data_IF_999885625028
#
_entry.id   IF_999885625028
#
_cell.length_a   1.000
_cell.length_b   1.000
_cell.length_c   1.000
_cell.angle_alpha   90.00
_cell.angle_beta   90.00
_cell.angle_gamma   90.00
#
_symmetry.space_group_name_H-M   'P 1'
#
loop_
_entity.id
_entity.type
_entity.pdbx_description
1 polymer ?
#
# COMPACT_ATOMS: atom_id res chain seq x y z
N UNK A 1 8.46 -28.70 11.46
CA UNK A 1 7.41 -28.98 10.88
C UNK A 1 6.21 -28.77 11.07
N UNK A 2 6.01 -27.87 9.78
CA UNK A 2 4.26 -27.71 9.56
C UNK A 2 3.40 -29.13 8.98
N UNK A 3 2.98 -29.44 9.91
CA UNK A 3 2.75 -31.28 9.79
C UNK A 3 1.00 -31.00 8.67
N UNK A 4 0.83 -31.24 7.49
CA UNK A 4 -0.09 -31.70 6.85
C UNK A 4 -1.04 -32.45 7.04
N UNK A 5 -2.23 -31.41 7.33
CA UNK A 5 -3.78 -32.52 7.40
C UNK A 5 -3.90 -33.06 6.85
N UNK A 6 -4.21 -34.35 6.66
CA UNK A 6 -4.32 -35.38 6.08
C UNK A 6 -5.55 -34.97 5.05
N UNK A 7 -5.57 -34.89 4.07
CA UNK A 7 -6.52 -34.33 2.73
C UNK A 7 -6.43 -33.32 2.44
N UNK A 8 -5.36 -32.31 3.06
CA UNK A 8 -5.17 -30.43 2.27
C UNK A 8 -4.55 -30.94 1.13
N UNK A 9 -5.02 -30.44 -0.01
CA UNK A 9 -4.22 -30.71 -1.06
C UNK A 9 -3.12 -29.17 -1.30
N UNK A 10 -3.33 -27.76 -0.65
CA UNK A 10 -2.57 -27.18 0.02
C UNK A 10 -2.42 -26.35 1.20
N UNK A 11 -1.46 -25.73 1.07
CA UNK A 11 -1.03 -25.45 2.71
C UNK A 11 -0.20 -23.89 2.71
N UNK A 12 -0.37 -23.05 3.19
CA UNK A 12 0.44 -21.90 3.77
C UNK A 12 1.98 -22.25 4.18
N UNK A 13 2.91 -21.80 3.42
CA UNK A 13 4.34 -21.99 3.93
C UNK A 13 4.70 -20.81 4.85
N UNK A 14 4.51 -19.65 3.89
CA UNK A 14 5.08 -17.92 4.55
C UNK A 14 4.20 -17.15 3.75
N UNK A 15 3.88 -16.42 4.55
CA UNK A 15 3.20 -15.10 4.18
C UNK A 15 4.09 -13.86 4.43
N UNK A 16 3.75 -13.01 3.64
CA UNK A 16 4.67 -11.21 3.90
C UNK A 16 5.76 -11.52 3.54
N UNK A 17 6.95 -12.57 3.10
CA UNK A 17 8.36 -12.76 2.45
C UNK A 17 8.54 -11.48 1.91
N UNK A 18 9.72 -10.90 1.98
CA UNK A 18 10.39 -10.12 1.37
C UNK A 18 11.49 -10.14 0.15
N UNK A 19 11.29 -9.92 -0.46
CA UNK A 19 12.74 -10.07 -1.58
C UNK A 19 13.19 -11.23 -1.65
N UNK A 20 14.69 -10.55 -0.53
CA UNK A 20 15.37 -11.67 -0.15
C UNK A 20 14.84 -13.07 0.74
N UNK A 21 14.23 -12.78 1.36
CA UNK A 21 13.79 -14.08 2.25
C UNK A 21 13.29 -15.25 0.99
N UNK A 22 12.24 -14.23 0.51
CA UNK A 22 11.46 -15.06 -1.41
C UNK A 22 12.67 -15.76 -1.73
N UNK A 23 14.01 -15.02 -2.18
CA UNK A 23 14.93 -15.59 -3.02
C UNK A 23 15.83 -16.85 -2.19
N UNK A 24 15.67 -16.62 -0.89
CA UNK A 24 16.92 -18.04 -0.23
C UNK A 24 15.38 -19.01 0.08
N UNK A 25 14.33 -18.79 -0.45
CA UNK A 25 13.52 -19.82 -0.10
C UNK A 25 12.88 -20.46 -1.54
N UNK A 26 13.34 -19.99 -2.29
CA UNK A 26 13.53 -20.10 -3.87
C UNK A 26 14.69 -21.68 -4.13
N UNK A 27 15.10 -21.05 -3.39
CA UNK A 27 16.67 -21.96 -3.26
C UNK A 27 16.92 -23.56 -2.83
N UNK A 28 15.92 -23.46 -1.99
CA UNK A 28 15.55 -25.05 -1.05
C UNK A 28 15.26 -26.19 -2.55
N UNK A 29 15.81 -27.31 -2.09
CA UNK A 29 15.72 -28.37 -2.85
C UNK A 29 14.36 -28.68 -3.89
N UNK A 30 12.86 -28.52 -2.80
CA UNK A 30 11.85 -28.77 -3.21
C UNK A 30 11.58 -27.59 -4.32
N UNK A 31 11.68 -26.32 -3.65
CA UNK A 31 10.97 -24.91 -4.34
C UNK A 31 12.41 -24.40 -5.68
N UNK A 32 12.94 -24.83 -5.68
CA UNK A 32 13.99 -24.69 -6.81
C UNK A 32 13.41 -25.31 -8.33
N UNK A 33 12.61 -26.49 -8.22
CA UNK A 33 11.62 -27.11 -9.34
C UNK A 33 10.33 -26.33 -9.62
N UNK A 34 10.18 -25.68 -8.91
CA UNK A 34 9.57 -24.37 -9.26
C UNK A 34 8.02 -24.61 -9.34
N UNK A 35 6.98 -24.11 -9.85
CA UNK A 35 5.51 -24.84 -9.52
C UNK A 35 5.02 -25.84 -10.31
N UNK A 36 5.35 -27.19 -11.06
CA UNK A 36 5.03 -27.95 -11.48
C UNK A 36 5.73 -29.40 -10.62
N UNK A 37 7.08 -29.28 -10.39
CA UNK A 37 7.20 -30.05 -10.19
C UNK A 37 7.60 -29.53 -8.57
N UNK A 38 8.30 -28.83 -7.85
CA UNK A 38 8.03 -28.30 -6.53
C UNK A 38 6.95 -27.86 -5.79
N UNK A 39 5.47 -27.53 -6.72
CA UNK A 39 4.29 -27.42 -6.18
C UNK A 39 4.47 -26.08 -5.45
N UNK A 40 5.56 -25.07 -5.79
CA UNK A 40 5.19 -23.68 -5.23
C UNK A 40 4.52 -22.54 -6.01
N UNK A 41 3.26 -22.63 -5.12
CA UNK A 41 2.72 -21.63 -5.98
C UNK A 41 3.15 -20.34 -5.24
N UNK A 42 3.24 -19.05 -6.22
CA UNK A 42 3.53 -17.71 -5.37
C UNK A 42 3.07 -16.89 -5.65
N UNK A 43 2.27 -15.77 -4.58
CA UNK A 43 1.39 -14.95 -4.98
C UNK A 43 2.17 -13.61 -4.69
N UNK A 44 2.04 -12.98 -5.72
CA UNK A 44 2.97 -11.13 -5.15
C UNK A 44 1.56 -10.31 -5.01
N UNK A 45 2.13 -9.62 -4.34
CA UNK A 45 1.04 -8.41 -3.38
C UNK A 45 1.94 -7.17 -3.30
N UNK A 46 1.33 -6.02 -3.83
CA UNK A 46 2.29 -4.69 -3.49
C UNK A 46 1.83 -4.49 -2.34
N UNK A 47 2.46 -4.43 -1.58
CA UNK A 47 2.93 -3.57 0.02
C UNK A 47 3.03 -2.02 -0.18
N UNK A 48 1.53 -1.36 0.19
CA UNK A 48 2.25 0.24 0.53
C UNK A 48 2.53 0.93 1.36
N UNK A 49 3.66 1.41 1.41
CA UNK A 49 4.73 2.19 2.09
C UNK A 49 4.11 3.39 2.15
N UNK A 50 4.39 3.60 3.75
CA UNK A 50 4.48 5.81 3.45
C UNK A 50 5.59 5.87 4.52
N UNK A 51 6.44 6.09 3.72
CA UNK A 51 8.08 6.50 4.20
C UNK A 51 7.69 7.56 5.49
N UNK A 52 7.28 8.14 5.17
CA UNK A 52 6.76 9.79 6.48
C UNK A 52 6.00 9.05 7.29
N UNK A 53 5.24 8.34 7.28
CA UNK A 53 4.03 7.51 8.40
C UNK A 53 3.01 8.49 8.29
N UNK A 54 2.47 9.48 9.30
CA UNK A 54 1.25 10.16 9.29
C UNK A 54 1.92 11.24 8.80
N UNK A 55 2.76 11.82 8.17
CA UNK A 55 3.00 13.39 7.77
C UNK A 55 2.33 13.77 6.55
N UNK A 56 1.62 14.44 6.22
CA UNK A 56 0.99 14.77 5.22
C UNK A 56 -0.41 13.50 4.87
N UNK A 57 -0.35 13.05 6.22
CA UNK A 57 -1.64 11.76 5.60
C UNK A 57 -3.01 11.78 5.30
N UNK A 58 -3.30 12.91 5.78
CA UNK A 58 -4.53 13.50 5.17
C UNK A 58 -4.83 13.86 3.75
N UNK A 59 -3.59 14.73 3.46
CA UNK A 59 -3.75 15.27 2.33
C UNK A 59 -3.15 14.27 1.16
N UNK A 60 -2.57 13.54 1.12
CA UNK A 60 -2.11 12.26 0.56
C UNK A 60 -3.39 11.24 0.07
N UNK A 61 -4.21 11.08 1.58
CA UNK A 61 -5.21 10.48 1.55
C UNK A 61 -4.87 8.79 1.70
N UNK A 62 -5.95 8.21 1.82
CA UNK A 62 -6.34 6.40 1.70
C UNK A 62 -6.78 5.77 0.66
N UNK A 63 -6.40 4.80 -0.14
CA UNK A 63 -7.52 4.14 -1.00
C UNK A 63 -8.24 3.28 0.06
N UNK A 64 -9.31 3.39 0.22
CA UNK A 64 -10.16 2.09 0.81
C UNK A 64 -10.91 1.42 0.09
N UNK A 65 -10.78 0.11 0.15
CA UNK A 65 -11.56 -0.91 -0.62
C UNK A 65 -13.01 -0.51 0.81
N UNK A 66 -13.86 -0.01 -0.14
CA UNK A 66 -15.38 -0.02 0.55
C UNK A 66 -15.75 1.43 1.86
N UNK A 67 -14.71 2.41 1.66
CA UNK A 67 -14.59 3.91 1.96
C UNK A 67 -14.48 4.93 1.14
N UNK A 68 -15.06 6.59 1.69
CA UNK A 68 -15.07 7.24 1.22
C UNK A 68 -13.06 7.67 0.29
N UNK A 69 -13.15 7.80 -0.41
CA UNK A 69 -11.78 7.86 -0.99
C UNK A 69 -11.05 9.61 -0.76
N UNK A 70 -10.34 9.74 0.02
CA UNK A 70 -9.68 10.79 0.63
C UNK A 70 -8.46 11.39 -0.21
N UNK A 71 -8.21 12.86 -0.40
CA UNK A 71 -7.14 12.63 -0.47
C UNK A 71 -6.31 12.60 -2.06
N UNK A 72 -5.45 13.16 -2.32
CA UNK A 72 -4.72 13.15 -3.56
C UNK A 72 -4.95 11.75 -4.05
N UNK A 73 -4.63 10.66 -3.31
CA UNK A 73 -5.12 9.81 -4.16
C UNK A 73 -6.08 9.41 -4.33
N UNK A 74 -6.97 9.71 -3.35
CA UNK A 74 -8.80 9.29 -4.17
C UNK A 74 -9.06 9.96 -5.19
N UNK A 75 -8.95 11.33 -5.01
CA UNK A 75 -8.84 12.18 -6.20
C UNK A 75 -8.31 11.50 -7.93
N UNK A 76 -7.07 10.67 -7.90
CA UNK A 76 -6.55 10.28 -9.12
C UNK A 76 -5.82 8.84 -8.66
N UNK A 77 -7.30 8.38 -7.86
CA UNK A 77 -7.55 6.73 -8.04
C UNK A 77 -7.14 6.46 -9.25
N UNK A 78 -7.64 6.98 -10.49
CA UNK A 78 -7.89 6.46 -11.92
C UNK A 78 -6.21 6.35 -12.60
N UNK A 79 -5.76 7.25 -12.29
CA UNK A 79 -4.50 7.35 -12.71
C UNK A 79 -3.17 6.39 -11.96
N UNK A 80 -3.45 6.40 -10.89
CA UNK A 80 -2.55 6.12 -10.06
C UNK A 80 -2.74 4.42 -9.68
N UNK A 81 -3.96 3.69 -10.26
CA UNK A 81 -4.55 2.29 -10.31
C UNK A 81 -4.03 1.34 -11.40
N UNK A 82 -4.13 1.92 -12.95
CA UNK A 82 -2.96 1.61 -13.82
C UNK A 82 -4.58 0.85 -14.43
N UNK A 83 -4.19 -0.24 -15.27
CA UNK A 83 -5.10 -1.40 -15.88
C UNK A 83 -5.50 -1.95 -14.27
N UNK A 84 -6.53 -2.70 -14.26
CA UNK A 84 -7.23 -3.19 -13.39
C UNK A 84 -6.49 -4.60 -13.61
N UNK A 85 -5.79 -5.34 -12.48
CA UNK A 85 -5.39 -6.60 -12.58
C UNK A 85 -6.36 -7.65 -12.91
N UNK A 86 -6.74 -8.08 -14.01
CA UNK A 86 -7.76 -9.30 -14.65
C UNK A 86 -6.64 -10.28 -15.15
N UNK A 87 -6.32 -10.82 -14.15
CA UNK A 87 -5.35 -12.22 -14.51
C UNK A 87 -6.72 -13.11 -14.04
N UNK A 88 -6.41 -13.88 -14.95
CA UNK A 88 -7.01 -15.24 -15.67
C UNK A 88 -6.92 -16.53 -14.49
N UNK A 89 -7.87 -16.56 -13.47
CA UNK A 89 -7.53 -17.28 -12.46
C UNK A 89 -8.44 -18.85 -13.00
N UNK A 90 -7.59 -19.57 -12.61
CA UNK A 90 -8.28 -20.95 -12.48
C UNK A 90 -8.18 -21.79 -11.41
N UNK A 91 -9.53 -22.23 -11.07
CA UNK A 91 -9.63 -23.13 -10.16
C UNK A 91 -9.01 -24.05 -9.85
N UNK A 92 -8.33 -24.76 -8.57
CA UNK A 92 -6.82 -25.81 -9.23
C UNK A 92 -8.29 -27.11 -7.94
N UNK A 93 -9.00 -27.21 -8.08
CA UNK A 93 -10.18 -28.49 -8.33
C UNK A 93 -11.34 -28.27 -7.92
N UNK A 94 -12.41 -28.90 -8.88
CA UNK A 94 -13.79 -28.75 -8.95
C UNK A 94 -14.46 -29.06 -7.84
N UNK A 95 -14.78 -28.40 -6.64
CA UNK A 95 -15.39 -28.32 -5.63
C UNK A 95 -14.72 -27.45 -4.78
N UNK A 96 -13.49 -27.22 -4.92
CA UNK A 96 -12.72 -26.06 -4.19
C UNK A 96 -12.88 -24.80 -4.21
N UNK A 97 -13.19 -23.61 -3.54
CA UNK A 97 -13.03 -22.51 -4.05
C UNK A 97 -11.61 -21.66 -4.01
N UNK A 98 -10.71 -22.45 -4.50
CA UNK A 98 -9.09 -22.44 -4.67
C UNK A 98 -8.89 -21.66 -5.45
N UNK A 99 -9.06 -20.61 -5.97
CA UNK A 99 -8.55 -20.00 -7.26
C UNK A 99 -7.20 -19.30 -7.06
N UNK A 100 -5.76 -20.18 -8.58
CA UNK A 100 -5.12 -19.78 -8.56
C UNK A 100 -4.59 -18.60 -10.20
N UNK A 101 -3.46 -17.61 -9.95
CA UNK A 101 -3.41 -17.30 -10.82
C UNK A 101 -2.66 -17.90 -12.30
N UNK A 102 -3.66 -18.11 -13.40
CA UNK A 102 -2.91 -18.38 -14.33
C UNK A 102 -1.29 -17.14 -14.89
N UNK A 103 -0.13 -18.36 -14.81
CA UNK A 103 1.17 -17.01 -15.46
C UNK A 103 0.84 -17.86 -16.80
N UNK A 104 0.44 -16.87 -17.56
CA UNK A 104 0.85 -16.48 -19.13
C UNK A 104 1.66 -15.70 -19.34
N UNK A 105 2.59 -16.31 -20.12
CA UNK A 105 3.95 -15.36 -20.81
C UNK A 105 3.54 -14.42 -21.58
N UNK A 106 2.52 -14.51 -22.17
CA UNK A 106 2.09 -13.57 -23.49
C UNK A 106 0.49 -12.66 -23.01
N UNK A 107 0.63 -12.47 -21.39
CA UNK A 107 -0.52 -11.41 -20.81
C UNK A 107 0.63 -10.56 -21.09
N UNK A 108 -0.08 -9.06 -21.67
CA UNK A 108 0.34 -8.08 -21.69
C UNK A 108 1.36 -7.53 -20.54
N UNK A 109 2.49 -6.97 -20.83
CA UNK A 109 2.95 -6.14 -19.45
C UNK A 109 1.64 -5.63 -18.32
N UNK A 110 1.51 -6.09 -17.33
CA UNK A 110 0.38 -5.17 -16.89
C UNK A 110 1.00 -3.27 -17.01
N UNK A 111 0.02 -2.68 -17.37
CA UNK A 111 0.00 -1.19 -17.28
C UNK A 111 -0.10 -0.74 -15.52
N UNK A 112 1.62 -0.45 -15.11
CA UNK A 112 1.52 0.58 -13.83
C UNK A 112 0.48 1.97 -14.06
N UNK A 113 0.24 1.96 -12.78
CA UNK A 113 -0.49 3.07 -12.64
C UNK A 113 0.33 4.55 -12.77
N UNK A 114 0.35 5.54 -12.95
CA UNK A 114 0.83 6.73 -13.32
C UNK A 114 1.37 6.93 -11.78
N UNK A 115 2.74 7.94 -11.66
CA UNK A 115 3.24 8.37 -10.84
C UNK A 115 2.60 9.93 -10.33
N UNK A 116 2.61 10.62 -9.63
CA UNK A 116 2.11 12.10 -9.13
C UNK A 116 3.07 12.47 -8.56
N UNK A 117 3.81 13.74 -9.25
CA UNK A 117 4.74 14.30 -8.45
C UNK A 117 3.91 16.09 -7.76
N UNK A 118 3.82 16.06 -6.78
CA UNK A 118 3.68 16.92 -5.64
C UNK A 118 4.18 18.15 -5.48
N UNK A 119 4.07 19.35 -5.45
CA UNK A 119 4.90 20.60 -5.41
C UNK A 119 4.64 20.78 -3.22
N UNK A 120 4.52 19.50 -2.27
CA UNK A 120 4.52 19.75 -1.12
C UNK A 120 6.07 19.02 -1.10
N UNK A 121 6.92 20.01 -0.24
CA UNK A 121 8.09 20.21 0.19
C UNK A 121 8.16 19.60 1.94
N UNK A 122 8.77 17.78 1.98
CA UNK A 122 8.93 17.28 3.02
C UNK A 122 9.21 18.17 4.51
N UNK A 123 10.60 18.91 4.38
CA UNK A 123 11.15 19.28 5.42
C UNK A 123 9.94 20.98 5.88
N UNK A 124 9.81 21.49 4.91
CA UNK A 124 8.20 22.29 5.20
C UNK A 124 7.15 21.93 5.82
N UNK A 125 6.79 20.93 5.29
CA UNK A 125 5.74 19.83 6.11
C UNK A 125 5.97 19.72 7.26
N UNK A 126 6.99 19.01 7.61
CA UNK A 126 7.45 18.44 8.84
C UNK A 126 7.34 20.00 10.02
N UNK A 127 7.96 21.04 9.25
CA UNK A 127 8.09 22.20 10.78
C UNK A 127 7.02 22.60 10.43
N UNK A 128 6.27 22.67 9.46
CA UNK A 128 4.33 23.50 9.44
C UNK A 128 3.56 22.11 10.72
N UNK A 129 3.75 20.98 10.37
CA UNK A 129 2.84 20.05 11.32
C UNK A 129 3.53 20.38 12.84
N UNK A 130 5.05 20.11 12.90
CA UNK A 130 5.59 20.39 14.07
C UNK A 130 5.22 21.58 15.30
N UNK A 131 5.03 23.16 14.36
CA UNK A 131 4.42 24.36 14.65
C UNK A 131 3.08 24.20 14.91
N UNK A 132 2.25 23.90 14.19
CA UNK A 132 0.53 23.37 14.45
C UNK A 132 0.54 22.74 15.36
N UNK A 133 1.02 21.41 16.04
CA UNK A 133 0.91 20.57 16.83
C UNK A 133 1.40 21.28 18.17
N UNK A 134 2.48 21.90 18.39
CA UNK A 134 2.56 23.27 19.09
C UNK A 134 1.97 24.19 19.43
N UNK A 135 1.10 24.64 18.91
CA UNK A 135 0.31 25.90 18.70
C UNK A 135 -1.15 24.81 19.29
N UNK A 136 -1.86 23.98 18.92
CA UNK A 136 -3.07 23.48 19.26
C UNK A 136 -2.78 22.76 20.99
N UNK A 137 -1.68 22.45 21.36
CA UNK A 137 -1.48 21.94 22.40
C UNK A 137 -1.56 23.34 23.22
N UNK A 138 -0.92 24.04 22.89
CA UNK A 138 -1.07 25.49 23.69
C UNK A 138 -2.18 25.92 24.22
N UNK A 139 -2.85 26.00 22.99
CA UNK A 139 -3.95 26.75 23.14
C UNK A 139 -5.58 25.89 23.42
N UNK A 140 -4.79 24.65 23.51
CA UNK A 140 -5.63 23.36 23.87
C UNK A 140 -7.03 23.51 23.05
N UNK A 141 -6.66 23.77 21.67
CA UNK A 141 -7.80 23.95 20.54
C UNK A 141 -8.13 22.27 20.00
N UNK A 142 -9.46 22.43 19.82
CA UNK A 142 -10.01 21.09 19.68
C UNK A 142 -9.46 20.64 17.94
N UNK A 143 -8.55 21.35 16.95
CA UNK A 143 -8.14 21.20 16.42
C UNK A 143 -7.26 22.15 15.57
N UNK A 144 -6.76 22.62 13.91
CA UNK A 144 -6.28 23.47 13.69
C UNK A 144 -5.59 22.82 12.02
N UNK A 145 -5.35 23.85 11.40
CA UNK A 145 -4.95 23.85 9.83
C UNK A 145 -3.91 24.52 9.54
N UNK A 146 -2.65 24.56 8.79
CA UNK A 146 -2.15 25.11 8.32
C UNK A 146 -1.64 25.06 7.17
N UNK A 147 -1.52 26.03 6.03
CA UNK A 147 -1.00 26.36 4.86
C UNK A 147 -0.24 26.78 4.38
N UNK A 148 1.09 26.31 3.94
CA UNK A 148 2.27 27.49 3.37
C UNK A 148 2.54 27.26 2.00
N UNK A 149 2.03 28.35 1.33
CA UNK A 149 1.82 28.79 -0.06
C UNK A 149 2.90 29.78 -0.91
N UNK A 150 3.24 29.47 -1.76
CA UNK A 150 4.89 29.84 -2.95
C UNK A 150 3.47 31.31 -3.04
N UNK A 151 3.96 32.41 -3.05
CA UNK A 151 3.18 33.67 -3.21
C UNK A 151 3.06 33.90 -4.94
N UNK A 152 4.56 33.53 -5.51
CA UNK A 152 4.92 33.57 -6.87
C UNK A 152 3.91 33.13 -7.61
N UNK A 153 4.10 31.71 -7.39
CA UNK A 153 3.53 30.36 -7.79
C UNK A 153 2.14 30.01 -7.53
N UNK A 154 1.76 30.59 -6.44
CA UNK A 154 0.68 30.00 -5.77
C UNK A 154 0.56 28.37 -5.40
N UNK A 155 2.04 27.61 -5.52
CA UNK A 155 2.35 26.41 -4.88
C UNK A 155 2.34 25.97 -3.68
N UNK A 156 1.22 24.62 -3.52
CA UNK A 156 1.31 24.64 -1.86
C UNK A 156 2.51 23.70 -1.58
N UNK A 157 3.17 24.37 -0.40
CA UNK A 157 4.32 23.66 -0.13
C UNK A 157 4.40 22.98 1.25
N UNK A 158 3.41 22.87 1.89
CA UNK A 158 2.87 22.40 3.24
C UNK A 158 1.62 22.38 3.41
N UNK A 159 0.75 21.38 4.06
CA UNK A 159 -0.28 21.40 4.13
C UNK A 159 -0.67 20.33 5.86
N UNK A 160 -0.90 21.22 6.84
CA UNK A 160 -1.10 20.49 7.63
C UNK A 160 -2.42 20.33 8.07
N UNK A 161 -3.35 19.58 8.88
CA UNK A 161 -4.55 18.96 9.52
C UNK A 161 -4.25 18.24 10.75
N UNK A 162 -4.33 19.10 11.82
CA UNK A 162 -4.86 18.22 13.40
C UNK A 162 -6.11 18.45 13.39
N UNK A 163 -6.34 17.24 14.29
CA UNK A 163 -7.81 17.25 15.18
C UNK A 163 -7.58 16.04 16.21
N UNK A 164 -7.91 16.49 17.42
CA UNK A 164 -8.06 16.08 18.61
C UNK A 164 -8.91 14.77 18.77
N UNK A 165 -7.68 13.38 18.92
CA UNK A 165 -8.89 12.32 19.12
C UNK A 165 -8.92 11.81 20.05
N UNK A 166 -9.68 12.14 21.04
CA UNK A 166 -9.85 11.76 22.44
C UNK A 166 -9.28 13.11 23.53
N UNK A 167 -9.23 12.51 24.76
CA UNK A 167 -8.70 13.11 25.55
C UNK A 167 -7.07 13.89 25.99
N UNK A 168 -6.61 13.27 24.43
CA UNK A 168 -5.08 14.33 24.69
C UNK A 168 -4.09 13.71 23.77
N UNK A 169 -4.93 13.16 22.73
CA UNK A 169 -4.15 13.03 21.09
C UNK A 169 -4.80 13.80 20.13
N UNK A 170 -3.54 14.32 19.60
CA UNK A 170 -4.03 15.14 17.87
C UNK A 170 -3.40 14.31 16.64
#
# INVERSE_FOLDING_TARGET
MLARKKGNKYFFIAKGLDIEAFNKMKKAPIFRLGKIRGGMVVSIYGKRVKPYKELASRTIGVDRVNADRIGLEGYFDKFLKGDTDQRLMKRLSPGEDIWVPVYDPSENEIKRGDDIHTTINIDMQDAVHHELLAAVQKHKAEGGVAILMEVGTGAIKAISNLTRAGDSTY
#
